data_IF_392944224849
#
_entry.id   IF_392944224849
#
_cell.length_a   1.000
_cell.length_b   1.000
_cell.length_c   1.000
_cell.angle_alpha   90.00
_cell.angle_beta   90.00
_cell.angle_gamma   90.00
#
_symmetry.space_group_name_H-M   'P 1'
#
loop_
_entity.id
_entity.type
_entity.pdbx_description
1 polymer ?
#
# COMPACT_ATOMS: atom_id res chain seq x y z
N UNK A 1 -4.24 -7.86 3.61
CA UNK A 1 -3.38 -7.56 2.75
C UNK A 1 -1.93 -8.18 2.98
N UNK A 2 -1.42 -7.80 4.51
CA UNK A 2 -0.08 -8.29 4.92
C UNK A 2 -0.34 -9.55 4.55
N UNK A 3 -1.46 -10.26 5.09
CA UNK A 3 -1.33 -11.92 4.85
C UNK A 3 -1.27 -12.18 3.35
N UNK A 4 -1.82 -11.64 2.23
CA UNK A 4 -2.15 -11.78 0.83
C UNK A 4 -0.61 -11.58 0.53
N UNK A 5 -0.14 -10.88 0.73
CA UNK A 5 1.78 -10.30 0.71
C UNK A 5 2.42 -11.58 1.00
N UNK A 6 2.79 -12.01 2.42
CA UNK A 6 3.36 -12.82 2.83
C UNK A 6 3.25 -14.22 2.20
N UNK A 7 2.33 -14.56 1.84
CA UNK A 7 1.76 -16.07 1.12
C UNK A 7 2.31 -16.25 0.02
N UNK A 8 2.29 -14.73 -0.96
CA UNK A 8 2.91 -14.80 -2.49
C UNK A 8 4.51 -14.30 -2.45
N UNK A 9 5.13 -15.16 -1.27
CA UNK A 9 6.27 -14.26 -1.03
C UNK A 9 7.15 -12.86 -1.61
N UNK A 10 5.86 -11.93 -1.63
CA UNK A 10 6.34 -10.89 -2.07
C UNK A 10 6.85 -9.71 -1.23
N UNK A 11 7.89 -9.08 -0.96
CA UNK A 11 8.47 -8.19 0.27
C UNK A 11 7.82 -7.17 0.10
N UNK A 12 6.96 -6.75 1.31
CA UNK A 12 6.40 -5.05 1.83
C UNK A 12 7.31 -4.81 3.06
N UNK A 13 6.96 -3.67 2.35
CA UNK A 13 6.77 -2.92 4.20
C UNK A 13 5.71 -2.33 4.79
N UNK A 14 5.50 -2.18 5.91
CA UNK A 14 4.40 -2.24 6.49
C UNK A 14 4.17 -1.17 7.61
N UNK A 15 3.45 -0.12 7.26
CA UNK A 15 3.57 1.38 8.22
C UNK A 15 2.64 0.94 8.85
N UNK A 16 2.50 1.20 10.35
CA UNK A 16 1.30 1.63 11.06
C UNK A 16 0.79 2.89 11.82
N UNK A 17 0.08 3.83 10.76
CA UNK A 17 -0.49 5.07 10.96
C UNK A 17 -0.80 5.50 12.21
N UNK A 18 -1.69 4.47 12.77
CA UNK A 18 -1.90 4.81 14.08
C UNK A 18 -0.84 4.69 15.40
N UNK A 19 0.21 3.81 15.14
CA UNK A 19 1.46 4.30 16.22
C UNK A 19 2.27 4.60 15.40
N UNK A 20 2.74 5.15 14.29
CA UNK A 20 3.78 5.81 13.73
C UNK A 20 2.77 7.32 13.02
N UNK A 21 3.46 8.34 14.04
CA UNK A 21 3.48 9.63 13.27
C UNK A 21 3.67 10.28 12.07
N UNK A 22 4.81 9.53 11.96
CA UNK A 22 5.96 10.01 10.70
C UNK A 22 4.66 9.30 9.30
N UNK A 23 4.64 8.07 9.86
CA UNK A 23 4.01 7.10 8.31
C UNK A 23 2.37 8.05 7.98
N UNK A 24 1.52 8.55 9.39
CA UNK A 24 0.71 9.40 8.84
C UNK A 24 1.14 10.71 8.24
N UNK A 25 1.97 11.54 8.79
CA UNK A 25 2.19 13.25 8.42
C UNK A 25 2.86 12.50 6.60
N UNK A 26 3.53 11.41 5.85
CA UNK A 26 3.80 10.57 4.79
C UNK A 26 2.42 10.37 3.97
N UNK A 27 1.48 9.91 4.61
CA UNK A 27 0.69 9.96 3.89
C UNK A 27 -0.58 11.01 3.80
N UNK A 28 -0.27 11.83 4.37
CA UNK A 28 -0.78 13.32 4.44
C UNK A 28 -0.38 14.01 3.35
N UNK A 29 0.72 14.22 3.30
CA UNK A 29 1.89 14.66 3.02
C UNK A 29 2.31 14.94 1.19
N UNK A 30 2.52 13.19 1.51
CA UNK A 30 2.87 12.66 0.35
C UNK A 30 1.82 12.22 -0.60
N UNK A 31 0.80 11.69 -0.06
CA UNK A 31 -0.59 10.92 -1.11
C UNK A 31 -1.67 11.85 -0.80
N UNK A 32 -1.82 12.63 -0.25
CA UNK A 32 -2.82 14.18 0.22
C UNK A 32 -3.84 13.92 0.80
N UNK A 33 -4.04 11.97 1.40
CA UNK A 33 -5.60 11.84 2.10
C UNK A 33 -4.77 10.95 3.19
N UNK A 34 -5.31 11.11 4.60
CA UNK A 34 -5.62 9.79 5.50
C UNK A 34 -6.09 8.82 5.15
N UNK A 35 -6.08 8.05 4.05
CA UNK A 35 -7.31 6.63 3.31
C UNK A 35 -6.62 5.82 4.18
N UNK A 36 -7.02 5.02 5.14
CA UNK A 36 -5.94 3.53 5.18
C UNK A 36 -7.32 2.52 4.78
N UNK A 37 -6.41 1.11 4.34
CA UNK A 37 -5.46 1.04 3.66
C UNK A 37 -4.99 1.57 2.35
N UNK A 38 -3.80 2.19 2.62
CA UNK A 38 -3.05 2.83 1.18
C UNK A 38 -1.87 1.96 1.01
N UNK A 39 -2.03 1.69 -0.43
CA UNK A 39 -1.34 0.88 -1.28
C UNK A 39 0.02 1.39 -1.80
N UNK A 40 1.02 1.38 -1.77
CA UNK A 40 2.10 2.39 -2.91
C UNK A 40 2.72 1.19 -3.52
N UNK A 41 3.11 1.18 -5.28
CA UNK A 41 3.82 0.28 -5.69
C UNK A 41 4.62 0.83 -7.20
N UNK A 42 5.98 1.20 -6.63
CA UNK A 42 6.95 2.07 -7.42
C UNK A 42 6.51 3.49 -7.06
N UNK A 43 6.39 3.96 -8.55
CA UNK A 43 5.28 5.17 -8.47
C UNK A 43 3.95 5.61 -7.88
N UNK A 44 2.99 4.59 -8.27
CA UNK A 44 1.53 4.39 -8.14
C UNK A 44 1.23 4.47 -6.75
N UNK A 45 -0.15 4.93 -6.44
CA UNK A 45 -0.54 5.24 -4.95
C UNK A 45 -2.11 4.50 -5.39
N UNK A 46 -2.09 3.65 -4.83
CA UNK A 46 -3.64 2.86 -4.40
C UNK A 46 -4.21 3.26 -2.99
N UNK A 47 -5.93 4.13 -2.81
CA UNK A 47 -6.56 4.22 -2.00
C UNK A 47 -7.41 2.96 -1.92
N UNK A 48 -6.69 2.01 -0.71
CA UNK A 48 -8.27 1.18 -0.54
C UNK A 48 -8.02 -0.06 -1.23
N UNK A 49 -7.85 -1.38 -0.63
CA UNK A 49 -7.77 -2.76 -1.37
C UNK A 49 -8.77 -3.14 -2.53
N UNK A 50 -9.46 -3.11 -1.90
CA UNK A 50 -10.72 -3.57 -2.58
C UNK A 50 -10.97 -3.24 -3.81
N UNK A 51 -11.62 -2.21 -4.01
CA UNK A 51 -11.60 -0.71 -5.11
C UNK A 51 -10.45 -1.00 -5.85
N UNK A 52 -9.16 -1.06 -6.02
CA UNK A 52 -7.91 -1.42 -6.43
C UNK A 52 -7.19 -2.72 -7.02
N UNK A 53 -8.20 -3.60 -6.33
CA UNK A 53 -7.35 -5.06 -6.42
C UNK A 53 -7.04 -4.93 -7.96
N UNK A 54 -7.59 -5.38 -8.75
CA UNK A 54 -7.30 -5.98 -10.11
C UNK A 54 -6.25 -5.31 -10.60
N UNK A 55 -5.94 -4.14 -10.04
CA UNK A 55 -4.83 -3.07 -10.67
C UNK A 55 -3.64 -3.43 -9.66
N UNK A 56 -3.54 -3.68 -8.86
CA UNK A 56 -3.09 -3.92 -7.13
C UNK A 56 -2.39 -5.49 -8.25
N UNK A 57 -3.07 -6.08 -7.99
CA UNK A 57 -2.53 -7.82 -8.50
C UNK A 57 -1.90 -8.14 -9.92
N UNK A 58 -2.14 -6.93 -10.93
CA UNK A 58 -1.62 -6.56 -12.53
C UNK A 58 -0.16 -6.08 -11.97
N UNK A 59 0.12 -4.72 -11.12
CA UNK A 59 1.49 -4.39 -10.93
C UNK A 59 2.26 -5.35 -9.95
N UNK A 60 1.68 -6.02 -8.85
CA UNK A 60 2.94 -6.78 -7.92
C UNK A 60 3.35 -7.98 -9.73
N UNK A 61 2.10 -7.95 -10.52
CA UNK A 61 2.75 -9.53 -11.51
C UNK A 61 4.01 -8.77 -12.36
N UNK A 62 3.73 -8.13 -12.75
CA UNK A 62 5.24 -6.93 -13.96
C UNK A 62 6.27 -6.49 -13.29
N UNK A 63 5.77 -6.64 -11.59
CA UNK A 63 7.39 -6.18 -10.85
C UNK A 63 8.35 -7.49 -10.74
N UNK A 64 8.14 -8.63 -11.09
CA UNK A 64 8.87 -9.80 -11.06
C UNK A 64 9.18 -10.00 -12.09
#
# INVERSE_FOLDING_TARGET
MKGYLSERGIKYEAYDVSADARAREELQNRYGRLATPTIVIGDEVFVGFRENRDKIEERLREGN
#
